data_IF_893414548983
#
_entry.id   IF_893414548983
#
_cell.length_a   1.000
_cell.length_b   1.000
_cell.length_c   1.000
_cell.angle_alpha   90.00
_cell.angle_beta   90.00
_cell.angle_gamma   90.00
#
_symmetry.space_group_name_H-M   'P 1'
#
loop_
_entity.id
_entity.type
_entity.pdbx_description
1 polymer ?
#
# COMPACT_ATOMS: atom_id res chain seq x y z
N UNK A 1 -8.39 12.79 35.44
CA UNK A 1 -8.39 12.16 34.06
C UNK A 1 -7.20 12.81 33.32
N UNK A 2 -5.92 12.22 32.88
CA UNK A 2 -4.81 13.03 32.39
C UNK A 2 -5.53 13.94 31.30
N UNK A 3 -5.89 14.92 30.82
CA UNK A 3 -5.41 15.94 29.87
C UNK A 3 -5.44 15.54 28.82
N UNK A 4 -6.05 15.18 27.76
CA UNK A 4 -5.47 14.48 26.36
C UNK A 4 -4.98 16.01 25.55
N UNK A 5 -5.02 17.37 25.82
CA UNK A 5 -5.01 18.04 25.34
C UNK A 5 -3.74 19.18 25.34
N UNK A 6 -2.62 18.76 25.83
CA UNK A 6 -1.68 19.30 26.62
C UNK A 6 -0.33 18.65 25.69
N UNK A 7 0.23 19.45 24.66
CA UNK A 7 1.15 19.11 23.91
C UNK A 7 2.59 19.70 24.66
N UNK A 8 3.19 18.76 24.61
CA UNK A 8 4.49 18.76 25.89
C UNK A 8 5.77 19.69 25.49
N UNK A 9 6.11 20.36 25.09
CA UNK A 9 7.24 21.02 24.43
C UNK A 9 8.37 20.85 25.54
N UNK A 10 9.53 20.14 24.63
CA UNK A 10 10.84 19.42 25.45
C UNK A 10 12.22 20.49 24.57
N UNK A 11 13.06 20.56 25.92
CA UNK A 11 13.85 21.12 25.09
C UNK A 11 15.28 20.13 25.57
N UNK A 12 15.97 19.47 24.60
CA UNK A 12 17.09 18.85 24.77
C UNK A 12 18.55 19.48 24.09
N UNK A 13 19.66 18.89 24.76
CA UNK A 13 20.39 20.04 24.37
C UNK A 13 21.92 19.18 23.09
N UNK A 14 21.32 18.49 22.56
CA UNK A 14 21.64 18.05 21.63
C UNK A 14 20.51 17.32 20.29
N UNK A 15 21.00 16.98 19.09
CA UNK A 15 20.39 16.69 18.10
C UNK A 15 20.15 15.11 18.20
N UNK A 16 21.29 14.40 18.66
CA UNK A 16 21.27 12.88 19.22
C UNK A 16 20.65 12.38 20.13
N UNK A 17 20.89 13.60 21.90
CA UNK A 17 19.85 13.18 22.66
C UNK A 17 18.47 13.21 22.57
N UNK A 18 17.98 13.89 21.68
CA UNK A 18 16.72 13.95 21.05
C UNK A 18 16.45 13.09 20.06
N UNK A 19 17.16 12.20 19.18
CA UNK A 19 16.88 11.33 18.72
C UNK A 19 16.67 9.98 19.55
N UNK A 20 17.82 9.83 20.73
CA UNK A 20 17.82 9.02 21.86
C UNK A 20 16.59 8.91 22.43
N UNK A 21 15.99 10.37 22.68
CA UNK A 21 14.46 10.26 23.41
C UNK A 21 13.26 9.86 22.44
N UNK A 22 13.32 9.88 20.90
CA UNK A 22 12.60 9.68 20.48
C UNK A 22 12.58 8.03 20.52
N UNK A 23 13.40 7.46 20.49
CA UNK A 23 13.34 5.86 21.02
C UNK A 23 13.06 5.69 22.10
N UNK A 24 13.34 5.99 23.30
CA UNK A 24 12.51 5.98 24.61
C UNK A 24 11.11 6.27 24.82
N UNK A 25 10.39 7.23 23.74
CA UNK A 25 9.13 7.36 23.72
C UNK A 25 8.31 6.77 23.07
N UNK A 26 9.11 5.71 22.11
CA UNK A 26 8.26 5.12 21.38
C UNK A 26 7.95 5.43 20.26
N UNK A 27 8.45 6.60 19.68
CA UNK A 27 7.95 7.77 17.99
C UNK A 27 8.76 6.91 17.11
N UNK A 28 9.93 5.75 17.37
CA UNK A 28 10.22 5.06 15.88
C UNK A 28 9.64 3.78 15.89
N UNK A 29 9.57 3.90 14.26
CA UNK A 29 10.07 2.08 13.56
C UNK A 29 11.40 1.37 13.89
N UNK A 30 12.44 2.11 14.76
CA UNK A 30 13.62 1.30 14.80
C UNK A 30 14.93 1.93 14.41
N UNK A 31 14.09 3.06 13.40
CA UNK A 31 15.52 3.89 12.80
C UNK A 31 15.45 4.96 12.99
N UNK A 32 16.76 5.76 12.94
CA UNK A 32 16.40 6.76 13.80
C UNK A 32 15.80 8.04 13.16
N UNK A 33 15.08 8.98 13.98
CA UNK A 33 13.96 10.00 13.34
C UNK A 33 14.86 11.27 13.42
N UNK A 34 14.31 12.27 12.29
CA UNK A 34 14.55 13.55 12.81
C UNK A 34 13.71 13.99 13.40
N UNK A 35 13.65 14.62 14.81
CA UNK A 35 13.53 15.22 15.74
C UNK A 35 12.29 16.52 15.28
N UNK A 36 11.05 16.48 15.88
CA UNK A 36 9.73 17.35 15.12
C UNK A 36 10.46 18.68 16.09
N UNK A 37 10.88 19.25 15.70
CA UNK A 37 11.00 20.43 16.57
C UNK A 37 9.45 21.15 15.59
N UNK A 38 9.51 22.06 16.40
CA UNK A 38 7.85 22.93 16.32
C UNK A 38 8.55 24.02 15.29
N UNK A 39 9.50 24.29 14.41
CA UNK A 39 9.99 25.09 13.85
C UNK A 39 9.75 24.29 12.70
N UNK A 40 10.09 23.25 12.26
CA UNK A 40 9.71 22.04 10.92
C UNK A 40 8.71 21.65 11.13
N UNK A 41 7.60 21.39 11.93
CA UNK A 41 6.72 21.55 12.10
C UNK A 41 5.71 22.36 11.36
N UNK A 42 5.77 22.98 11.75
CA UNK A 42 5.08 24.47 11.27
C UNK A 42 5.40 24.42 9.91
N UNK A 43 6.86 24.38 9.48
CA UNK A 43 6.91 24.80 7.97
C UNK A 43 6.15 23.34 6.91
N UNK A 44 6.27 22.06 7.77
CA UNK A 44 5.58 21.45 6.70
C UNK A 44 4.10 21.81 6.85
N UNK A 45 3.28 22.47 8.30
CA UNK A 45 1.65 22.66 8.17
C UNK A 45 1.77 24.02 7.45
N UNK A 46 2.55 25.04 6.79
CA UNK A 46 2.35 26.14 5.90
C UNK A 46 2.40 25.37 4.48
N UNK A 47 4.17 24.70 4.10
CA UNK A 47 3.11 23.91 3.12
C UNK A 47 2.11 23.10 2.49
N UNK A 48 0.98 22.88 3.30
CA UNK A 48 0.01 21.68 3.72
C UNK A 48 -0.98 22.82 2.91
N UNK A 49 -0.98 23.80 3.14
CA UNK A 49 -1.64 25.19 2.85
C UNK A 49 -2.96 24.92 3.95
N UNK A 50 -3.13 24.26 5.18
CA UNK A 50 -3.95 24.07 5.88
C UNK A 50 -3.89 24.21 7.32
N UNK A 51 -4.86 24.70 8.40
CA UNK A 51 -4.73 24.77 9.27
C UNK A 51 -3.95 23.55 10.40
N UNK A 52 -3.37 23.77 11.41
CA UNK A 52 -2.66 22.76 12.22
C UNK A 52 -3.83 21.46 12.74
N UNK A 53 -4.69 22.01 13.33
CA UNK A 53 -5.81 21.57 13.96
C UNK A 53 -7.36 20.97 13.03
N UNK A 54 -6.93 21.52 12.05
CA UNK A 54 -7.91 20.55 10.96
C UNK A 54 -7.59 19.56 10.93
N UNK A 55 -8.93 18.26 11.18
CA UNK A 55 -9.44 16.74 11.70
C UNK A 55 -8.90 16.71 10.27
N UNK A 56 -7.68 15.50 9.57
CA UNK A 56 -7.51 15.03 8.25
C UNK A 56 -8.49 13.33 8.37
N UNK A 57 -8.65 12.98 9.53
CA UNK A 57 -9.61 11.82 9.56
C UNK A 57 -9.58 11.24 11.24
N UNK A 58 -10.24 10.07 11.23
CA UNK A 58 -10.84 9.60 12.36
C UNK A 58 -10.12 7.96 12.60
N UNK A 59 -10.22 7.34 14.04
CA UNK A 59 -10.55 5.85 13.61
C UNK A 59 -11.42 5.73 15.42
N UNK A 60 -12.43 6.19 14.86
CA UNK A 60 -13.51 5.68 16.26
C UNK A 60 -13.20 4.38 17.07
N UNK A 61 -13.11 3.36 16.65
CA UNK A 61 -12.83 2.26 17.30
C UNK A 61 -11.82 2.36 18.37
N UNK A 62 -10.54 3.43 18.15
CA UNK A 62 -9.37 3.33 18.73
C UNK A 62 -9.45 4.86 19.89
N UNK A 63 -10.62 5.75 19.34
CA UNK A 63 -11.19 7.09 19.91
C UNK A 63 -9.65 8.29 19.08
N UNK A 64 -9.43 7.78 17.82
CA UNK A 64 -8.08 8.52 17.70
C UNK A 64 -8.35 9.48 16.83
N UNK A 65 -8.58 10.43 16.57
CA UNK A 65 -8.49 11.83 15.85
C UNK A 65 -7.29 12.31 15.28
N UNK A 66 -7.15 12.06 13.83
CA UNK A 66 -5.92 12.47 13.27
C UNK A 66 -5.98 13.95 12.77
N UNK A 67 -4.87 15.16 12.69
CA UNK A 67 -5.29 16.63 12.66
C UNK A 67 -3.85 16.55 11.46
N UNK A 68 -3.77 17.76 10.95
CA UNK A 68 -2.66 17.98 10.23
C UNK A 68 -1.09 18.23 10.93
N UNK A 69 -1.19 18.67 12.55
CA UNK A 69 -0.23 18.59 13.13
C UNK A 69 0.11 17.54 13.39
N UNK A 70 -0.53 16.32 13.26
CA UNK A 70 0.03 15.08 13.63
C UNK A 70 0.62 14.54 12.41
N UNK A 71 -0.07 14.65 11.43
CA UNK A 71 0.64 14.33 9.97
C UNK A 71 1.91 14.72 9.42
N UNK A 72 1.80 16.33 9.90
CA UNK A 72 2.92 17.06 9.75
C UNK A 72 4.49 16.30 10.87
N UNK A 73 4.52 16.58 11.85
CA UNK A 73 5.02 15.42 13.30
C UNK A 73 5.59 14.44 12.45
N UNK A 74 5.14 13.72 12.36
CA UNK A 74 5.22 12.27 11.84
C UNK A 74 6.29 12.37 10.17
N UNK A 75 5.73 13.08 9.94
CA UNK A 75 6.38 13.76 8.15
C UNK A 75 7.67 14.69 8.51
N UNK A 76 7.99 15.02 9.32
CA UNK A 76 9.33 15.56 9.90
C UNK A 76 10.29 14.50 10.40
N UNK A 77 9.92 13.57 11.26
CA UNK A 77 10.48 12.38 11.68
C UNK A 77 10.21 11.54 10.86
N UNK A 78 10.15 11.06 9.82
CA UNK A 78 10.14 10.34 8.67
C UNK A 78 11.93 10.96 7.74
N UNK A 79 11.44 12.15 7.80
CA UNK A 79 12.79 12.67 7.24
C UNK A 79 12.44 13.22 5.92
N UNK A 80 10.97 13.60 5.64
CA UNK A 80 10.33 13.91 4.67
C UNK A 80 11.38 15.49 4.43
N UNK A 81 10.87 16.23 3.08
CA UNK A 81 10.83 17.62 2.58
C UNK A 81 9.48 18.22 2.68
N UNK A 82 9.42 19.14 2.91
CA UNK A 82 7.78 20.31 3.14
C UNK A 82 6.74 20.10 1.88
N UNK A 83 7.69 19.61 0.60
CA UNK A 83 7.00 19.71 -0.33
C UNK A 83 6.09 18.62 -0.65
N UNK A 84 6.90 17.18 -0.13
CA UNK A 84 5.88 15.76 0.07
C UNK A 84 4.98 15.85 1.12
N UNK A 85 4.40 17.27 2.05
CA UNK A 85 3.52 17.22 2.46
C UNK A 85 1.69 16.87 2.00
N UNK A 86 1.39 17.14 0.83
CA UNK A 86 0.35 17.21 -0.25
C UNK A 86 0.07 15.94 0.32
N UNK A 87 1.01 14.99 -0.85
CA UNK A 87 1.06 13.31 -1.16
C UNK A 87 0.88 12.63 0.37
N UNK A 88 1.67 12.95 1.39
CA UNK A 88 1.39 12.49 2.76
C UNK A 88 0.43 12.53 3.25
N UNK A 89 -0.54 13.59 3.20
CA UNK A 89 -1.81 14.34 3.91
C UNK A 89 -2.83 12.96 2.90
N UNK A 90 -2.47 13.40 1.80
CA UNK A 90 -3.59 12.56 0.66
C UNK A 90 -3.53 11.06 0.93
N UNK A 91 -2.31 10.17 1.46
CA UNK A 91 -2.20 9.14 1.60
C UNK A 91 -2.84 8.89 2.75
N UNK A 92 -2.72 10.03 4.31
CA UNK A 92 -3.34 9.55 5.50
C UNK A 92 -5.17 9.61 5.26
N UNK A 93 -5.62 10.77 4.44
CA UNK A 93 -7.08 10.74 4.36
C UNK A 93 -7.64 9.64 3.53
N UNK A 94 -6.75 9.25 2.23
CA UNK A 94 -6.93 8.08 1.33
C UNK A 94 -7.25 6.59 2.62
N UNK A 95 -5.87 6.33 3.45
CA UNK A 95 -6.43 4.91 4.12
C UNK A 95 -7.03 5.27 5.20
N UNK A 96 -7.79 6.66 6.10
CA UNK A 96 -8.70 6.68 7.11
C UNK A 96 -10.21 6.30 6.05
N UNK A 97 -10.16 6.71 4.97
CA UNK A 97 -11.38 6.58 4.25
C UNK A 97 -12.32 5.37 4.72
N UNK A 98 -13.67 5.38 4.80
CA UNK A 98 -14.01 4.31 5.58
C UNK A 98 -14.09 2.35 4.88
N UNK A 99 -14.07 3.20 3.59
CA UNK A 99 -13.80 1.90 2.59
C UNK A 99 -12.53 1.19 2.63
N UNK A 100 -11.87 1.96 3.08
CA UNK A 100 -10.27 1.33 3.23
C UNK A 100 -10.33 0.67 4.29
N UNK A 101 -11.12 0.81 5.28
CA UNK A 101 -11.09 -0.02 6.82
C UNK A 101 -9.99 -0.56 7.63
N UNK A 102 -9.02 1.11 7.60
CA UNK A 102 -7.72 0.82 8.05
C UNK A 102 -7.82 -0.18 9.36
N UNK A 103 -8.53 -0.17 10.23
CA UNK A 103 -8.94 -0.98 11.36
C UNK A 103 -8.61 -2.55 11.33
N UNK A 104 -8.45 -3.15 10.14
CA UNK A 104 -8.29 -4.26 9.58
C UNK A 104 -6.77 -4.98 9.15
N UNK A 105 -6.45 -4.13 8.21
CA UNK A 105 -4.96 -4.58 7.97
C UNK A 105 -4.17 -3.68 9.22
N UNK A 106 -4.35 -3.11 10.00
CA UNK A 106 -3.43 -2.50 11.19
C UNK A 106 -4.01 -3.05 12.67
N UNK A 107 -4.72 -4.02 12.19
CA UNK A 107 -5.08 -4.62 13.78
C UNK A 107 -4.86 -6.94 13.26
N UNK A 108 -5.09 -6.49 12.55
CA UNK A 108 -4.92 -8.32 11.48
C UNK A 108 -3.74 -9.18 11.90
N UNK A 109 -3.70 -10.16 12.51
CA UNK A 109 -1.97 -11.26 12.62
C UNK A 109 -2.02 -11.51 11.29
N UNK A 110 -2.27 -11.14 10.11
CA UNK A 110 -1.48 -10.70 8.63
C UNK A 110 -0.90 -9.69 8.72
N UNK A 111 0.17 -10.16 8.03
CA UNK A 111 1.20 -8.61 8.50
C UNK A 111 1.44 -7.66 7.31
N UNK A 112 0.34 -7.16 6.89
CA UNK A 112 0.25 -6.31 5.75
C UNK A 112 0.91 -4.53 5.60
N UNK A 113 1.47 -4.05 4.78
CA UNK A 113 1.81 -2.75 5.13
C UNK A 113 1.17 -2.07 3.80
N UNK A 114 0.99 -0.39 3.94
CA UNK A 114 -0.12 -0.07 3.26
C UNK A 114 0.58 0.91 2.10
N UNK A 115 0.49 -0.05 1.24
CA UNK A 115 1.12 0.27 0.25
C UNK A 115 0.66 2.12 -0.31
N UNK A 116 1.21 2.64 -0.87
CA UNK A 116 1.11 4.45 -1.70
C UNK A 116 1.61 4.35 -2.97
N UNK A 117 0.79 4.26 -3.60
CA UNK A 117 1.10 4.47 -5.11
C UNK A 117 0.92 5.77 -5.65
N UNK A 118 1.98 6.85 -5.73
CA UNK A 118 1.04 8.09 -6.90
C UNK A 118 1.35 7.87 -8.09
N UNK A 119 0.54 9.13 -8.83
CA UNK A 119 0.19 8.98 -9.58
C UNK A 119 0.37 10.32 -10.41
N UNK A 120 0.43 11.00 -11.51
CA UNK A 120 0.14 12.48 -12.10
C UNK A 120 1.28 13.40 -12.12
N UNK A 121 1.56 14.53 -12.48
CA UNK A 121 2.15 15.37 -12.71
C UNK A 121 3.39 15.39 -11.17
N UNK A 122 2.80 15.06 -10.26
CA UNK A 122 3.77 15.61 -9.01
C UNK A 122 4.78 14.44 -8.66
N UNK A 123 4.68 13.17 -9.07
CA UNK A 123 5.74 11.89 -9.70
C UNK A 123 7.05 12.79 -10.02
N UNK A 124 7.02 13.56 -10.79
CA UNK A 124 8.11 14.32 -11.61
C UNK A 124 8.54 15.79 -11.02
N UNK A 125 7.29 16.04 -10.22
CA UNK A 125 7.75 17.46 -9.35
C UNK A 125 8.84 17.00 -8.18
N UNK A 126 8.25 15.99 -7.44
CA UNK A 126 8.86 15.60 -5.91
C UNK A 126 9.99 14.55 -6.69
N UNK A 127 10.12 14.18 -7.37
CA UNK A 127 11.21 13.28 -8.64
C UNK A 127 11.00 11.43 -7.27
N UNK A 128 9.59 11.13 -7.86
CA UNK A 128 9.41 10.29 -7.12
C UNK A 128 9.52 9.06 -7.80
N UNK A 129 10.43 8.18 -7.56
CA UNK A 129 10.77 6.95 -8.19
C UNK A 129 9.48 5.85 -8.94
N UNK A 130 9.57 5.52 -10.17
CA UNK A 130 8.50 4.60 -10.75
C UNK A 130 9.50 3.30 -11.45
N UNK A 131 11.06 3.31 -11.40
CA UNK A 131 11.90 3.03 -11.91
C UNK A 131 12.96 1.89 -11.14
N UNK A 132 14.09 2.27 -11.59
CA UNK A 132 14.86 0.88 -11.21
C UNK A 132 15.18 1.09 -9.77
N UNK A 133 15.05 -0.72 -8.88
CA UNK A 133 15.03 -0.72 -7.51
C UNK A 133 13.54 -0.39 -6.90
N UNK A 134 12.35 -0.17 -7.93
CA UNK A 134 11.68 0.11 -7.42
C UNK A 134 10.50 0.18 -5.94
N UNK A 135 10.91 -1.07 -5.36
CA UNK A 135 10.86 -1.09 -3.81
C UNK A 135 11.80 -1.37 -2.92
N UNK A 136 13.28 -0.85 -3.61
CA UNK A 136 14.24 -1.14 -2.81
C UNK A 136 14.56 0.68 -2.77
N UNK A 137 15.58 0.44 -2.06
CA UNK A 137 16.33 1.58 -1.61
C UNK A 137 16.90 2.87 -3.02
N UNK A 138 16.82 4.10 -2.32
CA UNK A 138 18.04 5.43 -2.97
C UNK A 138 16.92 6.19 -3.50
N UNK A 139 15.34 6.56 -3.29
CA UNK A 139 15.29 7.66 -3.80
C UNK A 139 14.37 7.99 -2.12
N UNK A 140 14.89 9.68 -2.11
CA UNK A 140 14.37 10.13 -0.98
C UNK A 140 12.62 9.97 -0.65
N UNK A 141 12.11 10.91 -1.92
CA UNK A 141 10.84 10.66 -1.55
C UNK A 141 9.82 9.37 -1.69
N UNK A 142 10.19 8.33 -2.07
CA UNK A 142 9.41 7.18 -1.72
C UNK A 142 10.02 6.78 -0.35
N UNK A 143 11.27 6.51 0.04
CA UNK A 143 11.52 6.35 1.49
C UNK A 143 10.76 6.71 2.62
N UNK A 144 11.08 7.77 2.75
CA UNK A 144 10.21 9.10 3.26
C UNK A 144 8.51 9.38 3.40
N UNK A 145 8.03 8.72 2.57
CA UNK A 145 6.90 9.31 2.10
C UNK A 145 6.06 7.56 2.63
N UNK A 146 6.64 6.85 2.59
CA UNK A 146 6.17 5.49 2.96
C UNK A 146 6.31 5.06 4.17
N UNK A 147 7.43 5.92 4.81
CA UNK A 147 8.08 6.03 6.17
C UNK A 147 7.03 6.69 6.74
N UNK A 148 7.14 8.07 6.13
CA UNK A 148 5.59 8.96 7.15
C UNK A 148 4.32 7.80 7.67
N UNK A 149 3.96 7.64 6.37
CA UNK A 149 2.53 6.68 6.59
C UNK A 149 2.85 5.75 8.07
N UNK A 150 3.98 4.72 7.88
CA UNK A 150 4.25 4.12 8.67
C UNK A 150 4.36 4.66 10.30
N UNK A 151 5.20 5.79 10.53
CA UNK A 151 5.00 6.65 11.42
C UNK A 151 3.92 7.36 12.08
N UNK A 152 3.05 7.61 10.93
CA UNK A 152 1.31 8.17 11.44
C UNK A 152 0.81 6.91 12.01
N UNK A 153 0.36 5.83 11.54
CA UNK A 153 0.15 4.26 11.84
C UNK A 153 0.58 4.56 13.09
N UNK A 154 1.81 4.32 13.77
CA UNK A 154 2.15 4.03 15.01
C UNK A 154 1.92 5.12 15.53
N UNK A 155 2.05 6.16 15.45
CA UNK A 155 2.00 7.66 16.79
C UNK A 155 1.22 8.42 16.70
N UNK A 156 -0.10 8.26 15.55
CA UNK A 156 -1.44 9.00 15.44
C UNK A 156 -2.70 7.87 15.17
N UNK A 157 -2.28 6.98 14.69
CA UNK A 157 -3.63 5.89 14.68
C UNK A 157 -3.14 4.73 15.71
N UNK A 158 -2.25 4.58 16.92
CA UNK A 158 -1.87 4.02 17.79
C UNK A 158 -1.27 2.14 17.20
N UNK A 159 -0.94 2.25 15.87
CA UNK A 159 -1.00 0.96 14.88
C UNK A 159 0.62 0.28 15.54
N UNK A 160 0.75 -0.02 16.90
CA UNK A 160 2.58 0.12 17.25
C UNK A 160 2.33 -1.19 17.45
N UNK A 161 3.72 -2.00 17.06
CA UNK A 161 3.73 -3.56 17.29
C UNK A 161 3.42 -4.01 18.56
N UNK A 162 2.87 -5.09 18.75
CA UNK A 162 2.71 -5.69 20.15
C UNK A 162 1.30 -5.14 20.80
N UNK A 163 1.06 -3.97 20.52
CA UNK A 163 -0.22 -3.55 21.16
C UNK A 163 -1.80 -3.57 19.87
N UNK A 164 -1.52 -2.56 18.87
CA UNK A 164 -2.94 -2.47 17.94
C UNK A 164 -2.47 -3.31 17.04
N UNK A 165 -1.13 -3.37 15.92
CA UNK A 165 -0.21 -4.09 15.02
C UNK A 165 -0.12 -5.55 15.69
N UNK A 166 -0.62 -6.46 15.33
CA UNK A 166 -0.89 -7.31 16.00
C UNK A 166 -0.43 -8.85 14.93
N UNK A 167 0.57 -8.08 14.07
CA UNK A 167 1.12 -8.78 12.88
C UNK A 167 2.54 -9.79 13.43
N UNK A 168 1.96 -11.28 12.94
CA UNK A 168 2.53 -12.55 13.49
C UNK A 168 3.91 -12.54 12.95
N UNK A 169 3.62 -12.29 11.77
CA UNK A 169 4.99 -12.04 10.74
C UNK A 169 4.32 -10.86 10.05
N UNK A 170 5.69 -10.00 9.50
CA UNK A 170 5.66 -8.71 8.95
C UNK A 170 6.37 -8.74 7.53
N UNK A 171 6.36 -7.65 7.10
CA UNK A 171 7.81 -7.45 6.04
C UNK A 171 8.23 -6.17 5.59
N UNK A 172 9.35 -6.26 5.21
CA UNK A 172 10.36 -4.83 4.94
C UNK A 172 9.31 -3.88 4.63
N UNK A 173 8.38 -4.14 3.72
CA UNK A 173 7.56 -2.50 3.25
C UNK A 173 6.64 -2.14 4.61
N UNK A 174 7.01 -2.56 5.97
CA UNK A 174 6.31 -1.64 6.75
C UNK A 174 6.87 -0.86 7.69
N UNK A 175 8.55 -0.98 6.88
CA UNK A 175 9.35 0.58 7.08
C UNK A 175 8.92 1.66 5.96
N UNK A 176 8.96 0.86 5.12
CA UNK A 176 8.32 1.86 3.76
C UNK A 176 7.71 1.41 2.77
N UNK A 177 6.84 1.63 2.20
CA UNK A 177 6.27 1.35 0.92
C UNK A 177 5.84 2.27 -0.20
N UNK A 178 6.15 2.92 -0.90
CA UNK A 178 5.89 4.04 -1.61
C UNK A 178 6.07 3.85 -2.99
N UNK A 179 5.42 4.26 -4.50
CA UNK A 179 6.10 3.88 -5.36
C UNK A 179 5.11 5.47 -6.25
N UNK A 180 5.91 5.18 -7.61
CA UNK A 180 5.21 5.84 -8.42
C UNK A 180 4.71 5.35 -9.69
N UNK A 181 3.68 5.66 -10.69
CA UNK A 181 3.30 5.13 -11.62
C UNK A 181 4.53 5.68 -13.03
N UNK A 182 5.10 4.86 -13.45
CA UNK A 182 5.71 5.12 -14.86
C UNK A 182 4.87 5.67 -15.79
N UNK A 183 3.94 6.52 -16.24
CA UNK A 183 2.75 6.81 -16.78
C UNK A 183 2.98 7.49 -18.39
N UNK A 184 4.39 7.87 -18.13
CA UNK A 184 4.52 8.96 -19.50
C UNK A 184 5.37 7.88 -20.39
N UNK A 185 5.96 6.80 -20.12
CA UNK A 185 6.20 5.67 -20.91
C UNK A 185 5.88 4.57 -21.26
N UNK A 186 4.83 4.00 -20.95
CA UNK A 186 3.78 3.21 -21.18
C UNK A 186 2.45 4.04 -22.31
N UNK A 187 2.03 2.78 -23.47
CA UNK A 187 0.83 3.43 -23.93
C UNK A 187 -0.35 3.32 -23.04
N UNK A 188 -0.32 2.57 -21.69
CA UNK A 188 -1.59 2.16 -20.97
C UNK A 188 -2.16 3.62 -19.87
N UNK A 189 -3.49 3.43 -20.23
CA UNK A 189 -4.22 4.35 -19.64
C UNK A 189 -3.21 4.33 -17.69
N UNK A 190 -2.88 5.52 -17.43
CA UNK A 190 -2.60 5.15 -16.01
C UNK A 190 -3.73 4.98 -14.86
N UNK A 191 -3.16 4.58 -13.76
CA UNK A 191 -3.70 4.02 -12.67
C UNK A 191 -5.38 4.93 -12.17
N UNK A 192 -4.73 6.30 -12.10
CA UNK A 192 -5.46 7.27 -11.38
C UNK A 192 -6.73 7.75 -12.62
N UNK A 193 -6.58 7.54 -13.90
CA UNK A 193 -7.65 7.70 -15.02
C UNK A 193 -8.39 6.32 -15.07
N UNK A 194 -8.12 5.48 -14.83
CA UNK A 194 -8.56 4.53 -14.94
C UNK A 194 -9.81 4.41 -13.34
N UNK A 195 -9.18 4.87 -12.43
CA UNK A 195 -9.83 5.24 -11.08
C UNK A 195 -11.39 6.80 -11.36
N UNK A 196 -10.51 7.21 -12.47
CA UNK A 196 -11.59 8.93 -13.21
C UNK A 196 -11.28 9.83 -12.91
N UNK A 197 -10.24 10.06 -12.78
CA UNK A 197 -9.55 11.25 -12.03
C UNK A 197 -8.79 12.01 -14.08
N UNK A 198 -8.92 12.81 -14.16
CA UNK A 198 -7.90 13.60 -15.40
C UNK A 198 -6.50 13.12 -15.44
N UNK A 199 -5.83 13.17 -16.65
CA UNK A 199 -4.57 13.11 -16.60
C UNK A 199 -3.51 14.11 -16.37
N UNK A 200 -3.88 15.07 -15.98
CA UNK A 200 -2.76 16.49 -15.47
C UNK A 200 -3.40 16.41 -14.12
N UNK A 201 -4.32 15.73 -12.77
CA UNK A 201 -4.46 15.65 -11.84
C UNK A 201 -3.54 14.29 -11.24
N UNK A 202 -2.67 14.90 -10.28
CA UNK A 202 -1.97 13.84 -9.11
C UNK A 202 -3.60 13.23 -8.22
N UNK A 203 -2.67 12.23 -7.94
CA UNK A 203 -3.29 11.32 -6.75
C UNK A 203 -2.51 10.60 -6.17
N UNK A 204 -3.16 10.01 -4.87
CA UNK A 204 -2.48 9.09 -4.36
C UNK A 204 -3.30 7.75 -3.97
N UNK A 205 -3.34 6.50 -4.32
CA UNK A 205 -3.90 5.52 -4.56
C UNK A 205 -3.30 4.24 -2.98
N UNK A 206 -3.75 4.32 -1.74
CA UNK A 206 -3.80 3.50 -0.97
C UNK A 206 -4.13 1.91 -1.06
N UNK A 207 -3.00 0.95 -0.32
CA UNK A 207 -3.38 -0.69 -0.87
C UNK A 207 -3.05 -0.72 0.28
N UNK A 208 -3.80 -1.76 1.23
CA UNK A 208 -3.32 -2.80 2.20
C UNK A 208 -2.71 -4.10 1.57
N UNK A 209 -1.43 -3.71 1.66
CA UNK A 209 -0.72 -4.97 0.90
C UNK A 209 0.35 -5.84 1.31
N UNK A 210 0.46 -7.51 0.89
CA UNK A 210 1.68 -8.13 1.49
C UNK A 210 3.53 -7.42 1.01
N UNK A 211 3.83 -8.33 0.92
CA UNK A 211 5.35 -7.87 0.29
C UNK A 211 5.26 -8.25 -0.73
N UNK A 212 5.64 -7.50 -2.07
CA UNK A 212 5.61 -7.74 -3.13
C UNK A 212 6.53 -9.44 -3.25
N UNK A 213 6.06 -10.10 -4.10
CA UNK A 213 6.29 -11.27 -4.49
C UNK A 213 7.27 -11.27 -6.09
N UNK A 214 8.32 -11.10 -6.21
CA UNK A 214 8.93 -10.88 -7.38
C UNK A 214 8.61 -12.27 -8.23
N UNK A 215 8.40 -11.89 -9.55
CA UNK A 215 8.41 -12.95 -10.86
C UNK A 215 9.24 -12.56 -11.85
N UNK A 216 10.14 -13.68 -12.09
CA UNK A 216 10.72 -13.54 -13.38
C UNK A 216 10.09 -14.35 -14.26
N UNK A 217 9.79 -13.98 -15.45
CA UNK A 217 9.75 -14.17 -16.86
C UNK A 217 10.46 -13.75 -18.18
N UNK A 218 10.39 -14.76 -19.01
CA UNK A 218 10.86 -13.98 -19.97
C UNK A 218 10.18 -14.12 -21.53
N UNK A 219 10.63 -13.53 -22.77
CA UNK A 219 10.03 -13.82 -23.91
C UNK A 219 9.13 -12.46 -24.05
N UNK A 220 7.91 -13.30 -24.10
CA UNK A 220 6.85 -12.29 -24.88
C UNK A 220 5.83 -11.99 -23.95
N UNK A 221 4.87 -11.07 -24.01
CA UNK A 221 3.40 -11.22 -23.38
C UNK A 221 2.61 -12.24 -21.63
N UNK A 222 2.65 -13.22 -23.00
CA UNK A 222 1.75 -14.18 -22.72
C UNK A 222 2.26 -15.46 -21.43
N UNK A 223 4.01 -15.10 -21.63
CA UNK A 223 4.87 -15.97 -21.26
C UNK A 223 4.65 -16.01 -19.82
N UNK A 224 4.56 -14.66 -19.22
CA UNK A 224 4.77 -13.01 -18.24
C UNK A 224 3.42 -13.51 -17.61
N UNK A 225 2.53 -12.84 -18.38
CA UNK A 225 1.13 -12.89 -17.67
C UNK A 225 1.06 -14.54 -17.08
N UNK A 226 1.41 -15.45 -17.61
CA UNK A 226 1.18 -17.01 -16.94
C UNK A 226 1.99 -16.86 -16.13
N UNK A 227 3.01 -16.74 -15.87
CA UNK A 227 4.00 -16.94 -14.72
C UNK A 227 3.34 -15.68 -13.73
N UNK A 228 2.72 -14.74 -13.92
CA UNK A 228 2.02 -13.46 -12.71
C UNK A 228 0.48 -14.04 -12.52
N UNK A 229 0.17 -14.93 -13.03
CA UNK A 229 -1.03 -15.61 -12.95
C UNK A 229 -1.03 -16.57 -12.21
N UNK A 230 0.42 -17.76 -12.02
CA UNK A 230 0.69 -18.80 -11.39
C UNK A 230 1.06 -17.78 -9.79
N UNK A 231 1.86 -17.06 -9.37
CA UNK A 231 2.65 -16.44 -8.40
C UNK A 231 1.48 -15.97 -7.64
N UNK A 232 0.51 -15.32 -8.56
CA UNK A 232 -0.91 -14.52 -8.17
C UNK A 232 -1.90 -15.66 -7.45
N UNK A 233 -1.53 -16.85 -8.01
CA UNK A 233 -2.79 -17.65 -6.93
C UNK A 233 -2.22 -18.82 -6.46
N UNK A 234 -0.95 -18.62 -5.95
CA UNK A 234 -0.55 -18.96 -4.45
C UNK A 234 -1.31 -19.42 -3.06
N UNK A 235 -1.35 -20.02 -2.86
CA UNK A 235 -2.19 -21.01 -1.85
C UNK A 235 -1.90 -20.19 -0.39
N UNK A 236 -0.60 -20.07 -0.31
CA UNK A 236 -0.25 -19.19 0.81
C UNK A 236 -0.62 -17.58 1.08
N UNK A 237 -1.72 -17.53 0.55
CA UNK A 237 -2.00 -15.86 -0.12
C UNK A 237 -3.14 -15.33 1.45
N UNK A 238 -3.72 -14.62 1.55
CA UNK A 238 -4.96 -13.98 2.15
C UNK A 238 -6.50 -14.63 1.18
N UNK A 239 -6.16 -14.49 0.01
CA UNK A 239 -7.10 -14.63 -1.32
C UNK A 239 -7.02 -16.03 -1.41
N UNK A 240 -6.17 -17.52 -0.83
CA UNK A 240 -6.79 -18.27 -0.59
C UNK A 240 -7.06 -19.22 0.64
N UNK A 241 -8.05 -18.23 1.44
CA UNK A 241 -8.18 -19.01 2.98
C UNK A 241 -9.39 -18.92 3.22
N UNK A 242 -9.85 -19.53 4.29
CA UNK A 242 -11.68 -20.06 4.83
C UNK A 242 -11.62 -18.62 5.53
N UNK A 243 -12.83 -18.18 5.37
CA UNK A 243 -13.39 -17.46 6.34
C UNK A 243 -14.14 -16.45 6.07
N UNK A 244 -15.23 -15.95 6.33
CA UNK A 244 -16.44 -14.31 6.54
C UNK A 244 -15.64 -13.22 5.44
N UNK A 245 -16.34 -13.35 4.62
CA UNK A 245 -16.32 -11.62 3.85
C UNK A 245 -17.39 -11.79 2.35
N UNK A 246 -18.08 -11.17 2.95
CA UNK A 246 -18.81 -10.27 1.54
C UNK A 246 -20.07 -11.53 0.93
N UNK A 247 -19.29 -12.44 0.11
CA UNK A 247 -20.74 -13.71 -0.70
C UNK A 247 -20.37 -14.75 -0.31
N UNK A 248 -20.67 -15.45 0.82
CA UNK A 248 -21.11 -16.64 1.16
C UNK A 248 -20.98 -17.47 0.37
N UNK A 249 -21.55 -17.84 -1.29
CA UNK A 249 -21.34 -18.73 -1.78
C UNK A 249 -20.53 -19.31 -2.36
N UNK A 250 -19.17 -18.08 -2.54
CA UNK A 250 -18.10 -18.82 -3.51
C UNK A 250 -17.18 -19.60 -2.35
N UNK A 251 -17.05 -19.39 -0.44
CA UNK A 251 -16.36 -20.18 0.22
C UNK A 251 -15.24 -19.68 0.38
N UNK A 252 -14.47 -18.49 -0.26
CA UNK A 252 -13.17 -18.19 0.02
C UNK A 252 -13.04 -16.84 0.08
N UNK A 253 -12.06 -16.44 0.29
CA UNK A 253 -11.79 -14.87 0.42
C UNK A 253 -11.04 -14.09 -1.10
N UNK A 254 -11.93 -13.77 -1.46
CA UNK A 254 -11.88 -12.69 -2.86
C UNK A 254 -11.07 -11.62 -2.39
N UNK A 255 -10.53 -10.96 -3.07
CA UNK A 255 -10.13 -9.28 -2.34
C UNK A 255 -9.24 -9.23 -3.85
N UNK A 256 -8.25 -7.64 -3.85
CA UNK A 256 -7.14 -6.97 -4.85
C UNK A 256 -6.23 -7.40 -4.93
N UNK A 257 -5.17 -7.60 -5.60
CA UNK A 257 -4.06 -7.62 -6.10
C UNK A 257 -3.41 -6.39 -6.74
N UNK A 258 -2.23 -5.98 -6.83
CA UNK A 258 -1.36 -4.85 -7.27
C UNK A 258 -0.77 -5.43 -8.08
N UNK A 259 -0.15 -5.55 -9.35
CA UNK A 259 0.64 -6.49 -10.20
C UNK A 259 1.36 -5.56 -10.61
N UNK A 260 2.70 -4.93 -10.79
CA UNK A 260 3.68 -4.49 -11.29
C UNK A 260 4.67 -5.21 -12.56
N UNK A 261 4.28 -4.42 -13.54
CA UNK A 261 4.86 -4.52 -14.91
C UNK A 261 6.70 -3.41 -15.03
N UNK A 262 7.23 -4.09 -14.84
CA UNK A 262 8.79 -3.74 -15.37
C UNK A 262 9.15 -3.21 -16.56
N UNK A 263 10.18 -3.06 -17.43
CA UNK A 263 10.48 -3.23 -18.68
C UNK A 263 10.49 -1.60 -20.11
N UNK A 264 10.38 -2.27 -21.07
CA UNK A 264 10.03 -1.66 -22.44
C UNK A 264 8.51 -1.55 -22.59
N UNK A 265 8.01 -0.82 -22.58
CA UNK A 265 6.43 -0.73 -22.96
C UNK A 265 6.22 -1.35 -23.93
N UNK A 266 7.42 -1.42 -25.05
CA UNK A 266 6.85 -1.54 -26.48
C UNK A 266 6.97 -3.07 -26.66
N UNK A 267 7.32 -3.91 -25.74
CA UNK A 267 6.89 -5.45 -25.85
C UNK A 267 5.12 -5.96 -25.30
N UNK A 268 4.63 -4.43 -24.87
CA UNK A 268 3.31 -4.95 -24.55
C UNK A 268 2.56 -3.88 -25.82
N UNK A 269 3.09 -3.65 -26.62
CA UNK A 269 2.26 -2.72 -27.76
C UNK A 269 1.05 -3.19 -28.33
N UNK A 270 0.81 -4.70 -28.75
CA UNK A 270 -0.36 -5.35 -29.04
C UNK A 270 -1.51 -5.42 -27.96
N UNK A 271 -0.97 -5.59 -26.78
CA UNK A 271 -1.45 -5.79 -25.61
C UNK A 271 -2.39 -4.26 -25.15
N UNK A 272 -3.67 -4.46 -24.56
CA UNK A 272 -4.39 -2.99 -23.99
C UNK A 272 -4.29 -3.69 -22.24
N UNK A 273 -4.62 -2.67 -21.48
CA UNK A 273 -3.95 -2.99 -20.24
C UNK A 273 -5.58 -3.70 -19.69
N UNK A 274 -6.64 -3.82 -20.15
CA UNK A 274 -7.83 -4.59 -20.45
C UNK A 274 -7.25 -5.95 -20.41
N UNK A 275 -6.92 -6.35 -21.74
CA UNK A 275 -6.56 -7.73 -22.55
C UNK A 275 -5.69 -7.68 -21.17
N UNK A 276 -5.30 -7.68 -20.65
CA UNK A 276 -3.48 -7.83 -19.45
C UNK A 276 -4.80 -8.18 -18.09
N UNK A 277 -5.41 -7.70 -17.42
CA UNK A 277 -6.23 -7.73 -16.86
C UNK A 277 -7.24 -8.68 -16.82
N UNK A 278 -7.97 -9.29 -17.82
CA UNK A 278 -8.51 -9.90 -18.37
C UNK A 278 -7.53 -11.36 -18.32
N UNK A 279 -6.52 -10.96 -18.93
CA UNK A 279 -6.00 -12.73 -18.75
C UNK A 279 -6.37 -13.12 -17.35
N UNK A 280 -5.17 -12.32 -16.80
CA UNK A 280 -4.90 -12.42 -15.57
C UNK A 280 -5.99 -13.19 -14.47
N UNK A 281 -7.01 -12.17 -14.97
CA UNK A 281 -8.57 -12.24 -13.71
C UNK A 281 -9.07 -14.05 -14.32
N UNK A 282 -8.50 -14.43 -15.58
CA UNK A 282 -9.17 -15.49 -15.82
C UNK A 282 -8.21 -16.92 -15.73
N UNK A 283 -6.83 -16.30 -15.08
CA UNK A 283 -5.55 -17.40 -15.19
C UNK A 283 -5.66 -17.68 -13.54
N UNK A 284 -5.72 -16.44 -12.79
CA UNK A 284 -5.89 -16.33 -11.34
C UNK A 284 -6.92 -17.34 -10.60
N UNK A 285 -6.57 -18.37 -10.81
CA UNK A 285 -7.53 -19.01 -10.29
C UNK A 285 -6.97 -20.57 -9.20
N UNK A 286 -7.96 -21.12 -8.88
CA UNK A 286 -7.24 -22.56 -8.15
C UNK A 286 -8.54 -23.66 -8.22
N UNK A 287 -7.99 -24.76 -8.38
CA UNK A 287 -8.72 -25.69 -7.79
C UNK A 287 -9.79 -25.98 -6.85
N UNK A 288 -10.85 -26.49 -7.06
CA UNK A 288 -11.65 -27.20 -5.56
C UNK A 288 -10.53 -27.96 -4.44
N UNK A 289 -10.29 -28.89 -5.63
CA UNK A 289 -9.25 -30.00 -4.91
C UNK A 289 -8.18 -29.54 -4.08
N UNK A 290 -7.57 -27.99 -4.60
CA UNK A 290 -6.57 -27.53 -3.74
C UNK A 290 -6.45 -27.02 -2.98
N UNK A 291 -8.14 -26.44 -2.89
CA UNK A 291 -8.55 -25.40 -2.05
C UNK A 291 -9.02 -26.48 -0.62
N UNK A 292 -9.44 -27.37 -1.10
CA UNK A 292 -9.80 -28.81 0.00
C UNK A 292 -8.62 -28.93 0.64
N UNK A 293 -7.69 -30.07 -0.18
CA UNK A 293 -6.28 -29.81 0.48
C UNK A 293 -5.40 -28.95 1.21
N UNK A 294 -6.00 -27.94 0.94
CA UNK A 294 -5.35 -26.77 1.90
C UNK A 294 -6.77 -26.40 3.15
N UNK A 295 -7.30 -26.85 3.14
CA UNK A 295 -8.49 -26.71 4.31
C UNK A 295 -9.06 -25.35 4.54
N UNK A 296 -8.82 -25.03 2.61
CA UNK A 296 -9.35 -23.48 2.67
C UNK A 296 -11.08 -24.05 2.52
N UNK A 297 -11.47 -24.89 1.36
CA UNK A 297 -12.67 -25.76 1.54
C UNK A 297 -13.01 -27.14 2.44
N UNK A 298 -14.45 -27.21 3.12
CA UNK A 298 -14.39 -28.21 3.58
C UNK A 298 -14.58 -29.54 2.83
N UNK A 299 -14.12 -30.27 3.63
CA UNK A 299 -14.05 -32.29 2.77
C UNK A 299 -12.86 -32.24 2.30
N UNK A 300 -12.67 -33.79 2.21
CA UNK A 300 -11.35 -33.96 1.60
C UNK A 300 -11.85 -34.09 -0.22
N UNK A 301 -10.61 -34.01 -1.35
CA UNK A 301 -10.67 -33.60 -2.59
C UNK A 301 -11.00 -35.01 -2.67
N UNK A 302 -11.87 -35.21 -3.91
CA UNK A 302 -13.13 -36.09 -4.98
C UNK A 302 -11.81 -35.75 -6.70
N UNK A 303 -12.16 -36.63 -7.20
CA UNK A 303 -11.88 -36.52 -8.79
C UNK A 303 -12.53 -35.68 -9.54
N UNK A 304 -13.32 -35.21 -9.21
CA UNK A 304 -14.26 -33.93 -9.77
C UNK A 304 -13.75 -32.69 -8.97
N UNK A 305 -13.41 -32.34 -8.35
CA UNK A 305 -12.56 -31.14 -7.83
C UNK A 305 -11.46 -30.66 -8.39
N UNK A 306 -11.02 -31.35 -9.03
CA UNK A 306 -10.15 -30.98 -9.79
C UNK A 306 -10.00 -30.20 -10.94
N UNK A 307 -11.50 -30.32 -11.64
CA UNK A 307 -11.58 -30.17 -12.87
C UNK A 307 -12.50 -28.53 -12.86
N UNK A 308 -13.10 -28.53 -11.24
CA UNK A 308 -13.68 -26.84 -10.64
C UNK A 308 -12.98 -26.11 -10.41
N UNK A 309 -12.63 -25.13 -11.06
CA UNK A 309 -11.60 -24.29 -10.84
C UNK A 309 -12.66 -22.86 -9.81
N UNK A 310 -12.10 -22.32 -9.14
CA UNK A 310 -12.35 -21.15 -8.07
C UNK A 310 -11.29 -19.68 -8.61
N UNK A 311 -11.95 -18.56 -9.13
CA UNK A 311 -11.31 -17.44 -9.01
C UNK A 311 -11.08 -16.99 -7.96
N UNK A 312 -10.13 -16.61 -7.87
CA UNK A 312 -9.03 -15.23 -6.43
C UNK A 312 -9.66 -13.96 -6.54
N UNK A 313 -9.80 -13.88 -7.43
CA UNK A 313 -9.98 -12.20 -7.89
C UNK A 313 -11.48 -12.02 -8.15
N UNK A 314 -12.40 -11.02 -7.52
CA UNK A 314 -13.75 -10.75 -7.81
C UNK A 314 -14.40 -10.43 -9.03
N UNK A 315 -12.94 -9.62 -9.60
CA UNK A 315 -13.48 -9.12 -11.18
C UNK A 315 -12.12 -8.33 -11.76
N UNK A 316 -11.93 -8.13 -13.02
CA UNK A 316 -10.84 -7.65 -13.74
C UNK A 316 -9.84 -6.56 -13.06
N UNK A 317 -11.16 -5.22 -12.80
CA UNK A 317 -10.79 -3.95 -12.16
C UNK A 317 -10.89 -4.13 -10.83
N UNK A 318 -10.33 -5.48 -9.63
CA UNK A 318 -9.48 -5.50 -8.88
C UNK A 318 -7.95 -5.89 -8.90
N UNK A 319 -7.52 -5.98 -10.55
CA UNK A 319 -6.36 -6.10 -10.33
C UNK A 319 -5.64 -4.57 -11.10
N UNK A 320 -4.83 -4.34 -9.67
CA UNK A 320 -4.55 -2.76 -9.77
C UNK A 320 -2.73 -2.73 -10.77
N UNK A 321 -2.98 -2.81 -12.39
CA UNK A 321 -1.85 -3.02 -12.83
C UNK A 321 -1.36 -1.66 -13.18
N UNK A 322 -0.10 -1.73 -12.95
CA UNK A 322 1.18 -0.56 -12.55
C UNK A 322 1.75 -0.58 -13.37
N UNK A 323 2.05 -0.02 -14.34
CA UNK A 323 3.30 -0.16 -15.21
C UNK A 323 4.64 1.07 -14.74
N UNK A 324 6.11 0.04 -13.57
CA UNK A 324 6.92 0.81 -12.96
C UNK A 324 7.68 -0.63 -12.67
N UNK A 325 9.09 0.23 -12.56
CA UNK A 325 10.32 -0.94 -12.35
C UNK A 325 11.04 0.06 -13.62
N UNK A 326 12.58 -1.24 -13.05
CA UNK A 326 13.49 -0.73 -14.18
C UNK A 326 13.53 -1.30 -15.32
N UNK A 327 14.53 -0.99 -16.68
CA UNK A 327 14.19 -1.24 -18.52
C UNK A 327 14.02 -2.53 -18.52
N UNK A 328 14.38 -3.51 -17.40
CA UNK A 328 14.58 -5.36 -17.80
C UNK A 328 13.17 -5.75 -18.20
N UNK A 329 12.71 -6.21 -18.98
CA UNK A 329 11.53 -6.15 -18.96
C UNK A 329 11.38 -7.93 -18.80
N UNK A 330 12.25 -8.81 -17.97
CA UNK A 330 11.88 -10.13 -17.45
C UNK A 330 11.64 -10.06 -16.09
N UNK A 331 11.22 -8.64 -15.17
CA UNK A 331 10.72 -9.24 -14.04
C UNK A 331 9.73 -8.10 -13.95
N UNK A 332 9.16 -8.93 -13.03
CA UNK A 332 7.19 -8.18 -12.46
C UNK A 332 6.87 -8.71 -11.27
N UNK A 333 6.08 -8.40 -10.77
CA UNK A 333 5.79 -8.43 -9.25
C UNK A 333 4.26 -8.84 -8.95
N UNK A 334 3.92 -9.18 -7.95
CA UNK A 334 2.41 -9.44 -7.56
C UNK A 334 2.38 -9.46 -6.11
N UNK A 335 1.52 -8.81 -5.46
CA UNK A 335 1.31 -7.97 -4.33
C UNK A 335 -0.27 -8.34 -3.75
N UNK A 336 -0.03 -9.44 -3.27
CA UNK A 336 -1.86 -9.87 -2.03
C UNK A 336 -2.57 -8.70 -1.67
N UNK A 337 -3.33 -8.44 -1.67
CA UNK A 337 -3.98 -7.82 -0.44
C UNK A 337 -4.03 -8.09 0.45
N UNK A 338 -3.82 -7.88 1.55
CA UNK A 338 -3.91 -8.42 3.14
C UNK A 338 -5.23 -9.25 3.70
N UNK A 339 -6.20 -9.06 2.81
CA UNK A 339 -7.52 -9.85 3.02
C UNK A 339 -8.80 -9.64 1.79
N UNK A 340 -9.56 -9.67 2.29
CA UNK A 340 -10.47 -9.59 1.03
C UNK A 340 -11.08 -8.50 0.92
N UNK A 341 -11.88 -7.88 -0.65
CA UNK A 341 -12.44 -6.44 -1.18
C UNK A 341 -12.86 -5.94 -0.08
N UNK A 342 -14.03 -7.00 0.31
CA UNK A 342 -15.12 -5.97 1.51
C UNK A 342 -14.45 -5.57 2.63
N UNK A 343 -13.76 -6.37 3.01
CA UNK A 343 -12.63 -6.17 4.49
C UNK A 343 -11.79 -4.75 4.23
N UNK A 344 -11.23 -4.68 3.19
CA UNK A 344 -10.42 -3.77 2.64
C UNK A 344 -10.18 -3.49 1.20
N UNK A 345 -10.68 -2.00 0.85
CA UNK A 345 -10.29 -1.93 -0.95
C UNK A 345 -9.24 -0.59 -0.75
N UNK A 346 -8.91 -1.00 -2.08
CA UNK A 346 -7.55 0.20 -2.46
C UNK A 346 -8.96 1.47 -2.63
N UNK A 347 -7.96 2.67 -1.93
CA UNK A 347 -8.48 4.25 -2.61
C UNK A 347 -7.92 4.84 -2.63
N UNK A 348 -8.34 5.78 -3.81
CA UNK A 348 -7.76 6.82 -4.86
C UNK A 348 -8.23 8.22 -4.09
N UNK A 349 -7.03 9.25 -3.84
CA UNK A 349 -7.60 10.75 -3.48
C UNK A 349 -6.53 11.46 -4.68
N UNK A 350 -7.35 12.39 -4.35
CA UNK A 350 -6.81 14.00 -5.50
C UNK A 350 -5.63 14.04 -4.73
N UNK A 351 -4.76 14.93 -4.83
CA UNK A 351 -3.71 15.27 -4.25
C UNK A 351 -3.89 16.95 -4.28
N UNK A 352 -4.35 17.55 -2.94
CA UNK A 352 -4.67 19.23 -2.98
C UNK A 352 -3.51 20.19 -2.83
#
# INVERSE_FOLDING_TARGET
MPDFGETTTVQWDSALEAIERCYELGWTDGLPVVPPTEQRVNEFIEHSGRPAGQVVGEIPERRREITVAKVAANAVMAGCLPEYMPVVLTATEAMLDPVFNLVGPSSSMGGSAILSIVNGPICKELNINSRNNLFGPGNRANATIGRAVRLILMNACAAIPGVFDRSVIGHPGKYTYCIAEADQDTHWTPLHVERGFTADQSTVTVFAGESPRQVRAVGHPEPILHALSDAASSLGTNMSTSGSVGDTGIGIRQGQIVVTIAGNSQLWKDWTKAQVKNFLFDHCQRSVADLKAAMVLKGDPESSDHETMIKLIPEPDDILLIFAGGEESNMSSVIPSWGPKVGSTAVTKLVR
#
